data_IF_630183792253
#
_entry.id   IF_630183792253
#
_cell.length_a   1.000
_cell.length_b   1.000
_cell.length_c   1.000
_cell.angle_alpha   90.00
_cell.angle_beta   90.00
_cell.angle_gamma   90.00
#
_symmetry.space_group_name_H-M   'P 1'
#
loop_
_entity.id
_entity.type
_entity.pdbx_description
1 polymer ?
#
# COMPACT_ATOMS: atom_id res chain seq x y z
N UNK A 1 24.72 -18.32 7.04
CA UNK A 1 24.30 -17.72 5.61
C UNK A 1 23.51 -16.60 6.09
N UNK A 2 23.57 -15.30 5.75
CA UNK A 2 22.86 -14.24 6.16
C UNK A 2 22.22 -14.19 5.02
N UNK A 3 20.56 -14.66 4.98
CA UNK A 3 19.54 -14.24 3.90
C UNK A 3 19.22 -12.86 4.38
N UNK A 4 19.97 -11.43 3.26
CA UNK A 4 20.00 -10.64 3.44
C UNK A 4 18.06 -9.63 4.14
N UNK A 5 18.41 -9.07 4.82
CA UNK A 5 17.02 -8.54 5.43
C UNK A 5 16.06 -8.18 4.64
N UNK A 6 16.22 -6.76 3.60
CA UNK A 6 15.94 -6.73 2.91
C UNK A 6 15.06 -7.41 1.71
N UNK A 7 15.70 -8.48 1.21
CA UNK A 7 15.00 -9.90 0.66
C UNK A 7 14.18 -10.43 1.13
N UNK A 8 14.13 -10.98 2.98
CA UNK A 8 12.82 -11.28 3.29
C UNK A 8 12.15 -10.22 3.83
N UNK A 9 12.20 -9.31 3.62
CA UNK A 9 11.14 -8.31 3.99
C UNK A 9 10.72 -7.99 2.35
N UNK A 10 11.09 -7.82 1.62
CA UNK A 10 10.73 -8.15 -0.39
C UNK A 10 9.08 -9.02 0.08
N UNK A 11 10.07 -10.20 0.27
CA UNK A 11 9.22 -11.72 -0.02
C UNK A 11 7.89 -10.97 1.37
N UNK A 12 8.23 -10.93 2.19
CA UNK A 12 7.27 -10.13 3.26
C UNK A 12 5.45 -9.79 1.78
N UNK A 13 5.86 -8.83 1.14
CA UNK A 13 5.45 -7.88 0.37
C UNK A 13 4.11 -9.26 -0.82
N UNK A 14 5.28 -9.86 -0.98
CA UNK A 14 4.29 -11.22 -2.29
C UNK A 14 3.31 -11.80 -1.41
N UNK A 15 4.05 -11.87 -0.55
CA UNK A 15 2.96 -13.21 0.10
C UNK A 15 1.60 -12.52 0.67
N UNK A 16 1.32 -11.24 0.94
CA UNK A 16 0.40 -9.86 1.30
C UNK A 16 -0.72 -10.09 0.16
N UNK A 17 -2.07 -10.96 0.50
CA UNK A 17 -3.39 -11.11 -0.26
C UNK A 17 -4.42 -10.36 0.41
N UNK A 18 -4.96 -9.36 0.45
CA UNK A 18 -6.25 -8.37 0.73
C UNK A 18 -6.69 -7.25 -0.48
N UNK A 19 -7.66 -7.15 -0.87
CA UNK A 19 -8.31 -6.02 -1.48
C UNK A 19 -8.12 -4.91 -0.89
N UNK A 20 -7.48 -4.44 -0.09
CA UNK A 20 -7.31 -3.64 0.73
C UNK A 20 -5.76 -3.18 1.11
N UNK A 21 -5.02 -3.70 0.79
CA UNK A 21 -3.54 -3.90 0.94
C UNK A 21 -2.86 -3.95 -0.97
N UNK A 22 -2.10 -3.14 -0.87
CA UNK A 22 -1.20 -2.61 -2.28
C UNK A 22 -0.99 -4.33 -3.14
N UNK A 23 -1.79 -4.48 -3.77
CA UNK A 23 -0.48 -5.71 -4.49
C UNK A 23 0.88 -5.77 -5.15
N UNK A 24 1.54 -6.47 -5.07
CA UNK A 24 2.98 -7.05 -5.04
C UNK A 24 2.85 -7.87 -5.68
N UNK A 25 3.53 -7.81 -7.79
CA UNK A 25 3.52 -8.65 -8.64
C UNK A 25 4.85 -9.61 -8.16
N UNK A 26 6.06 -8.66 -7.76
CA UNK A 26 7.37 -9.34 -7.55
C UNK A 26 8.24 -8.72 -7.71
N UNK A 27 9.11 -9.03 -7.51
CA UNK A 27 10.99 -8.38 -7.18
C UNK A 27 11.39 -8.00 -8.48
N UNK A 28 12.30 -7.11 -8.78
CA UNK A 28 12.94 -6.94 -10.65
C UNK A 28 14.56 -6.47 -9.38
N UNK A 29 15.13 -7.14 -10.18
CA UNK A 29 16.68 -6.52 -10.15
C UNK A 29 17.20 -5.78 -10.77
N UNK A 30 17.58 -4.38 -9.83
CA UNK A 30 17.54 -3.86 -11.35
C UNK A 30 18.90 -3.94 -12.08
N UNK A 31 20.14 -4.93 -10.99
CA UNK A 31 21.57 -5.17 -11.27
C UNK A 31 22.03 -6.53 -12.30
N UNK A 32 20.93 -6.63 -13.22
CA UNK A 32 21.73 -8.19 -13.99
C UNK A 32 22.40 -7.99 -14.86
N UNK A 33 23.50 -6.65 -14.57
CA UNK A 33 24.67 -5.83 -15.53
C UNK A 33 25.76 -5.02 -14.12
N UNK A 34 25.36 -4.81 -13.19
CA UNK A 34 25.95 -4.07 -12.29
C UNK A 34 26.88 -4.86 -10.88
N UNK A 35 27.58 -5.09 -11.14
CA UNK A 35 28.53 -5.89 -9.73
C UNK A 35 28.34 -4.79 -8.55
N UNK A 36 27.61 -5.32 -7.59
CA UNK A 36 27.42 -4.25 -5.98
C UNK A 36 26.63 -3.57 -5.33
N UNK A 37 25.34 -3.92 -6.11
CA UNK A 37 24.29 -3.19 -5.65
C UNK A 37 22.99 -4.52 -5.07
N UNK A 38 23.00 -4.45 -3.75
CA UNK A 38 21.72 -5.30 -2.92
C UNK A 38 20.17 -4.79 -2.97
N UNK A 39 20.11 -3.87 -3.71
CA UNK A 39 18.94 -3.01 -4.04
C UNK A 39 18.04 -3.96 -4.40
N UNK A 40 16.79 -4.20 -4.00
CA UNK A 40 15.41 -5.04 -4.80
C UNK A 40 14.94 -3.89 -5.05
N UNK A 41 13.94 -4.27 -6.39
CA UNK A 41 12.70 -3.24 -5.85
C UNK A 41 11.73 -3.96 -5.92
N UNK A 42 10.26 -3.52 -6.02
CA UNK A 42 8.68 -3.74 -5.81
C UNK A 42 8.17 -3.92 -6.86
N UNK A 43 7.78 -4.24 -7.29
CA UNK A 43 6.48 -4.04 -8.87
C UNK A 43 5.54 -4.52 -8.28
N UNK A 44 4.76 -3.13 -8.27
CA UNK A 44 3.30 -2.77 -7.79
C UNK A 44 2.24 -2.06 -8.35
N UNK A 45 0.82 -2.47 -7.85
CA UNK A 45 -0.05 -2.07 -9.23
C UNK A 45 0.09 -0.82 -8.36
N UNK A 46 -0.34 0.32 -10.03
CA UNK A 46 -0.42 1.95 -9.87
C UNK A 46 -1.60 2.50 -9.08
N UNK A 47 -1.16 3.18 -7.86
CA UNK A 47 -2.50 3.93 -7.13
C UNK A 47 -2.33 5.52 -7.81
N UNK A 48 -2.95 5.47 -9.18
CA UNK A 48 -2.45 6.94 -9.98
C UNK A 48 -3.57 8.21 -9.37
N UNK A 49 -3.92 8.17 -7.97
CA UNK A 49 -4.75 9.46 -7.56
C UNK A 49 -3.86 9.02 -5.91
N UNK A 50 -2.63 8.63 -5.87
CA UNK A 50 -1.67 9.02 -5.14
C UNK A 50 -2.03 8.78 -3.77
N UNK A 51 -1.90 8.77 -2.54
CA UNK A 51 -1.97 8.77 -1.26
C UNK A 51 -3.04 9.64 -0.15
N UNK A 52 -3.10 9.05 0.64
CA UNK A 52 -4.67 9.83 1.34
C UNK A 52 -4.03 11.50 2.07
N UNK A 53 -3.40 11.72 2.38
CA UNK A 53 -2.82 12.56 3.11
C UNK A 53 -2.53 13.70 1.84
N UNK A 54 -1.96 13.25 0.57
CA UNK A 54 -2.17 14.66 -1.03
C UNK A 54 -3.41 14.13 -1.03
N UNK A 55 -4.55 13.56 -0.84
CA UNK A 55 -5.68 13.85 -1.05
C UNK A 55 -6.98 14.46 -0.08
N UNK A 56 -6.50 14.66 1.19
CA UNK A 56 -6.72 15.24 2.11
C UNK A 56 -6.52 16.82 2.33
N UNK A 57 -5.02 16.65 1.41
CA UNK A 57 -4.69 18.28 0.95
C UNK A 57 -5.32 19.35 -0.11
N UNK A 58 -5.62 17.96 -0.89
CA UNK A 58 -6.19 18.79 -1.94
C UNK A 58 -7.38 19.88 -1.90
N UNK A 59 -7.20 20.93 -2.32
CA UNK A 59 -8.68 21.44 -2.43
C UNK A 59 -10.31 21.49 -2.92
N UNK A 60 -9.74 20.41 -3.76
CA UNK A 60 -11.11 19.99 -4.50
C UNK A 60 -12.08 18.60 -3.92
N UNK A 61 -10.76 18.60 -2.74
CA UNK A 61 -11.64 17.12 -1.85
C UNK A 61 -12.50 17.47 -0.74
N UNK A 62 -13.74 17.33 -0.78
CA UNK A 62 -14.37 17.63 0.19
C UNK A 62 -15.47 16.71 0.43
N UNK A 63 -14.53 15.24 1.06
CA UNK A 63 -15.49 13.82 1.29
C UNK A 63 -16.61 14.38 2.32
N UNK A 64 -17.74 13.67 2.22
CA UNK A 64 -19.02 13.48 2.82
C UNK A 64 -18.19 12.99 4.16
N UNK A 65 -18.68 12.62 5.12
CA UNK A 65 -18.74 11.50 6.75
C UNK A 65 -18.59 10.28 6.10
N UNK A 66 -19.63 10.05 5.17
CA UNK A 66 -19.67 8.85 4.80
C UNK A 66 -18.69 8.19 4.23
N UNK A 67 -18.27 8.76 3.22
CA UNK A 67 -16.94 8.85 2.56
C UNK A 67 -15.60 8.48 3.47
N UNK A 68 -15.35 9.47 4.56
CA UNK A 68 -14.58 9.11 5.53
C UNK A 68 -14.47 7.81 6.12
N UNK A 69 -15.59 7.59 6.34
CA UNK A 69 -16.14 6.09 7.35
C UNK A 69 -15.80 4.98 6.09
N UNK A 70 -16.13 4.74 4.94
CA UNK A 70 -15.60 4.03 4.18
C UNK A 70 -13.79 3.64 4.14
N UNK A 71 -13.30 5.09 3.91
CA UNK A 71 -12.20 4.74 3.95
C UNK A 71 -11.90 3.89 5.63
N UNK A 72 -12.11 4.38 6.21
CA UNK A 72 -11.78 4.22 7.53
C UNK A 72 -12.09 2.12 7.92
N UNK A 73 -13.42 1.98 7.23
CA UNK A 73 -13.94 0.62 7.13
C UNK A 73 -12.53 -0.35 6.15
N UNK A 74 -12.24 0.36 5.04
CA UNK A 74 -10.70 -0.53 4.35
C UNK A 74 -9.45 -0.65 5.24
N UNK A 75 -9.28 0.41 5.49
CA UNK A 75 -7.96 0.40 6.01
C UNK A 75 -7.92 -0.69 7.72
N UNK A 76 -8.95 -0.88 8.13
CA UNK A 76 -9.75 -1.47 9.29
C UNK A 76 -9.43 -3.30 8.99
N UNK A 77 -10.31 -3.42 7.94
CA UNK A 77 -10.26 -4.84 7.07
C UNK A 77 -8.32 -5.05 6.51
N UNK A 78 -7.61 -4.25 6.59
CA UNK A 78 -6.74 -4.65 6.46
C UNK A 78 -5.99 -4.91 7.27
N UNK A 79 -6.15 -3.88 8.49
CA UNK A 79 -5.14 -4.02 9.42
C UNK A 79 -5.70 -5.14 10.35
N UNK A 80 -6.59 -5.39 10.08
CA UNK A 80 -7.37 -6.86 10.74
C UNK A 80 -6.58 -8.04 10.32
N UNK A 81 -6.78 -8.19 8.57
CA UNK A 81 -5.95 -8.95 7.89
C UNK A 81 -4.34 -9.31 8.25
N UNK A 82 -3.70 -8.02 8.54
CA UNK A 82 -2.30 -7.98 9.34
C UNK A 82 -1.84 -8.48 10.85
N UNK A 83 -2.76 -8.38 11.32
CA UNK A 83 -3.01 -8.73 12.86
C UNK A 83 -3.49 -10.26 12.64
N UNK A 84 -3.93 -10.94 12.14
CA UNK A 84 -4.57 -12.12 12.20
C UNK A 84 -3.43 -12.98 11.34
N UNK A 85 -2.42 -12.49 10.54
CA UNK A 85 -0.78 -13.25 10.14
C UNK A 85 0.06 -12.40 10.89
N UNK A 86 -0.13 -11.99 12.23
CA UNK A 86 1.09 -11.68 13.18
C UNK A 86 2.46 -10.92 12.89
N UNK A 87 1.92 -9.40 11.75
CA UNK A 87 2.18 -8.87 10.62
C UNK A 87 2.00 -7.65 11.58
N UNK A 88 2.67 -6.84 12.45
CA UNK A 88 2.76 -5.23 12.34
C UNK A 88 2.49 -4.41 11.28
N UNK A 89 1.88 -3.68 10.63
CA UNK A 89 2.48 -2.65 10.21
C UNK A 89 3.36 -1.31 10.37
N UNK A 90 3.81 -1.23 11.29
CA UNK A 90 4.80 -0.15 12.09
C UNK A 90 4.65 1.50 11.50
N UNK A 91 4.27 1.90 10.48
CA UNK A 91 4.03 3.04 10.17
C UNK A 91 2.53 3.22 9.29
N UNK A 92 1.86 2.91 10.41
CA UNK A 92 0.05 3.50 9.86
C UNK A 92 -0.20 4.85 10.15
N UNK A 93 -0.05 5.23 8.75
CA UNK A 93 -0.36 6.70 8.54
C UNK A 93 -0.98 7.41 7.29
N UNK A 94 -1.83 8.01 6.87
CA UNK A 94 -2.24 8.62 5.31
C UNK A 94 -1.66 8.67 4.49
N UNK A 95 -0.09 8.94 5.07
CA UNK A 95 0.63 9.43 3.65
C UNK A 95 1.09 7.68 2.91
N UNK A 96 0.75 6.44 3.63
CA UNK A 96 1.13 5.08 3.28
C UNK A 96 -0.40 4.26 3.00
N UNK A 97 -1.39 5.20 2.89
CA UNK A 97 -2.38 4.67 2.61
C UNK A 97 -2.79 5.67 1.09
N UNK A 98 -3.08 4.14 0.18
CA UNK A 98 -3.05 4.26 -1.46
C UNK A 98 -4.11 4.77 -1.68
N UNK A 99 -4.57 5.35 -2.69
CA UNK A 99 -6.01 6.12 -3.75
C UNK A 99 -6.42 5.10 -4.86
N UNK A 100 -6.54 4.22 -5.11
CA UNK A 100 -7.15 3.89 -6.46
C UNK A 100 -8.07 4.23 -7.10
N UNK A 101 -8.74 4.87 -6.62
CA UNK A 101 -10.35 5.06 -7.39
C UNK A 101 -10.70 6.39 -6.22
N UNK A 102 -11.01 7.65 -6.55
CA UNK A 102 -11.55 8.92 -6.56
C UNK A 102 -12.35 9.18 -7.28
N UNK A 103 -13.76 8.28 -7.10
CA UNK A 103 -14.94 9.17 -7.89
C UNK A 103 -15.73 9.89 -6.76
N UNK A 104 -15.33 11.14 -7.08
CA UNK A 104 -16.16 12.52 -6.81
C UNK A 104 -18.05 12.15 -6.54
N UNK A 105 -18.88 11.73 -7.64
CA UNK A 105 -19.84 11.18 -8.04
C UNK A 105 -20.59 9.36 -7.29
N UNK A 106 -19.58 8.57 -7.06
CA UNK A 106 -19.86 7.34 -6.32
C UNK A 106 -19.46 7.28 -4.96
N UNK A 107 -19.77 7.45 -4.61
CA UNK A 107 -20.04 7.17 -3.04
C UNK A 107 -19.49 6.02 -2.37
N UNK A 108 -19.24 5.15 -3.17
CA UNK A 108 -18.67 3.67 -2.87
C UNK A 108 -17.36 3.23 -3.28
N UNK A 109 -16.24 4.47 -4.02
CA UNK A 109 -14.95 4.42 -4.45
C UNK A 109 -14.20 5.32 -3.88
N UNK A 110 -14.10 5.41 -2.52
CA UNK A 110 -12.78 5.87 -2.14
C UNK A 110 -11.80 4.75 -1.53
#
# INVERSE_FOLDING_TARGET
MKGNKVEVEALLYITLHHPHIIKTYGLVNPNDQLIGSDSVLLLQEYAKDGDIARLLSAQYFVPSQYVLIEIFIQISNAMIYLAENDIIHGDLACRNALVFKSDPHDTKTI
#
